data_IF_168547474450
#
_entry.id   IF_168547474450
#
_cell.length_a   1.000
_cell.length_b   1.000
_cell.length_c   1.000
_cell.angle_alpha   90.00
_cell.angle_beta   90.00
_cell.angle_gamma   90.00
#
_symmetry.space_group_name_H-M   'P 1'
#
loop_
_entity.id
_entity.type
_entity.pdbx_description
1 polymer ?
#
# COMPACT_ATOMS: atom_id res chain seq x y z
N UNK A 1 -18.33 50.94 26.92
CA UNK A 1 -18.25 49.56 27.03
C UNK A 1 -19.32 48.67 27.17
N UNK A 2 -19.71 47.55 25.94
CA UNK A 2 -20.73 46.89 26.29
C UNK A 2 -20.09 45.35 26.62
N UNK A 3 -19.93 44.80 27.86
CA UNK A 3 -19.33 43.83 28.25
C UNK A 3 -19.61 42.30 27.59
N UNK A 4 -19.01 41.19 26.90
CA UNK A 4 -19.76 40.62 26.34
C UNK A 4 -20.30 39.15 27.26
N UNK A 5 -21.62 39.09 27.10
CA UNK A 5 -22.71 38.30 27.77
C UNK A 5 -22.04 36.38 27.31
N UNK A 6 -21.24 36.17 28.06
CA UNK A 6 -21.14 34.20 27.76
C UNK A 6 -22.34 33.42 28.05
N UNK A 7 -22.74 33.22 26.51
CA UNK A 7 -23.95 32.35 26.68
C UNK A 7 -23.35 30.89 27.08
N UNK A 8 -24.20 30.49 28.30
CA UNK A 8 -23.49 29.36 29.05
C UNK A 8 -23.87 27.94 28.02
N UNK A 9 -23.37 27.51 27.60
CA UNK A 9 -23.59 26.08 26.81
C UNK A 9 -24.45 25.23 27.75
N UNK A 10 -25.85 24.54 26.93
CA UNK A 10 -26.60 24.00 27.89
C UNK A 10 -25.88 22.15 27.93
N UNK A 11 -25.93 21.66 28.96
CA UNK A 11 -25.75 20.22 28.98
C UNK A 11 -26.17 19.19 28.07
N UNK A 12 -27.47 19.51 27.14
CA UNK A 12 -28.21 19.25 26.35
C UNK A 12 -27.21 19.49 24.74
N UNK A 13 -26.60 20.45 24.77
CA UNK A 13 -25.61 21.08 23.73
C UNK A 13 -23.92 20.42 23.83
N UNK A 14 -23.93 19.78 25.42
CA UNK A 14 -22.68 19.11 25.61
C UNK A 14 -22.97 17.42 24.74
N UNK A 15 -24.04 17.41 25.34
CA UNK A 15 -24.36 15.55 24.64
C UNK A 15 -24.72 15.44 23.62
N UNK A 16 -25.27 16.32 22.68
CA UNK A 16 -25.27 16.50 21.27
C UNK A 16 -24.15 16.69 20.54
N UNK A 17 -23.52 17.09 21.52
CA UNK A 17 -21.62 17.45 20.13
C UNK A 17 -21.16 16.68 20.77
N UNK A 18 -21.13 15.12 21.59
CA UNK A 18 -21.03 13.59 21.65
C UNK A 18 -21.09 13.41 19.76
N UNK A 19 -20.92 13.74 18.81
CA UNK A 19 -20.92 13.27 17.71
C UNK A 19 -20.23 11.75 18.10
N UNK A 20 -21.45 11.22 17.57
CA UNK A 20 -21.22 9.63 17.84
C UNK A 20 -19.96 8.97 16.79
N UNK A 21 -18.85 9.39 17.23
CA UNK A 21 -17.38 8.32 16.78
C UNK A 21 -18.28 6.81 17.59
N UNK A 22 -19.12 6.45 17.79
CA UNK A 22 -18.85 4.81 17.48
C UNK A 22 -17.44 4.25 17.69
N UNK A 23 -17.01 3.78 19.02
CA UNK A 23 -15.93 3.71 19.31
C UNK A 23 -15.43 2.41 18.49
N UNK A 24 -14.90 2.36 17.05
CA UNK A 24 -14.39 1.52 16.00
C UNK A 24 -13.07 0.93 16.84
N UNK A 25 -13.52 -1.06 16.80
CA UNK A 25 -11.97 -1.25 16.66
C UNK A 25 -11.12 -1.43 16.02
N UNK A 26 -12.03 -1.02 14.81
CA UNK A 26 -11.10 -1.23 12.99
C UNK A 26 -11.08 -0.07 12.09
N UNK A 27 -10.73 0.17 12.01
CA UNK A 27 -11.06 1.43 10.72
C UNK A 27 -11.13 1.13 9.60
N UNK A 28 -10.43 0.42 9.19
CA UNK A 28 -10.11 -0.91 8.00
C UNK A 28 -9.53 -1.75 8.03
N UNK A 29 -10.37 -2.86 7.14
CA UNK A 29 -10.11 -4.17 6.78
C UNK A 29 -9.74 -4.50 5.58
N UNK A 30 -8.40 -4.40 4.95
CA UNK A 30 -7.76 -4.63 3.63
C UNK A 30 -7.13 -5.97 3.03
N UNK A 31 -8.01 -6.53 2.08
CA UNK A 31 -7.16 -7.26 0.70
C UNK A 31 -6.67 -6.73 0.29
N UNK A 32 -4.81 -6.94 -0.27
CA UNK A 32 -4.05 -6.21 -0.77
C UNK A 32 -3.43 -7.50 -1.31
N UNK A 33 -3.86 -7.06 -2.87
CA UNK A 33 -3.04 -8.22 -3.69
C UNK A 33 -1.70 -7.43 -5.14
N UNK A 34 -0.75 -8.57 -4.90
CA UNK A 34 0.24 -8.12 -6.07
C UNK A 34 -0.81 -8.33 -7.70
N UNK A 35 -0.49 -6.80 -8.23
CA UNK A 35 -1.01 -7.16 -10.00
C UNK A 35 0.47 -6.95 -10.87
N UNK A 36 0.58 -7.49 -11.62
CA UNK A 36 1.34 -7.52 -12.51
C UNK A 36 1.40 -5.94 -12.99
N UNK A 37 2.65 -5.13 -13.16
CA UNK A 37 2.45 -4.05 -13.89
C UNK A 37 2.70 -4.56 -15.47
N UNK A 38 1.65 -4.04 -16.13
CA UNK A 38 1.66 -4.25 -17.71
C UNK A 38 2.88 -3.02 -17.73
N UNK A 39 4.13 -3.68 -18.30
CA UNK A 39 5.21 -2.80 -19.17
C UNK A 39 3.92 -3.01 -20.68
N UNK A 40 4.04 -1.32 -20.55
CA UNK A 40 3.67 -1.33 -21.86
C UNK A 40 4.98 -0.70 -22.48
N UNK A 41 5.71 -1.63 -23.34
CA UNK A 41 6.79 -2.11 -24.25
C UNK A 41 6.07 -1.53 -25.57
N UNK A 42 5.81 0.10 -25.32
CA UNK A 42 5.69 1.10 -26.48
C UNK A 42 6.76 2.70 -26.20
N UNK A 43 7.57 2.70 -26.51
CA UNK A 43 8.23 3.68 -27.31
C UNK A 43 8.88 4.80 -25.85
N UNK A 44 9.91 5.44 -26.24
CA UNK A 44 10.91 6.55 -25.26
C UNK A 44 11.25 5.85 -24.25
N UNK A 45 12.63 5.26 -24.21
CA UNK A 45 14.16 5.85 -23.08
C UNK A 45 13.31 5.60 -21.73
N UNK A 46 13.65 4.18 -21.53
CA UNK A 46 14.13 3.78 -20.25
C UNK A 46 15.35 4.39 -19.65
N UNK A 47 15.45 5.57 -19.28
CA UNK A 47 16.52 6.40 -18.77
C UNK A 47 15.65 6.32 -17.59
N UNK A 48 16.46 5.48 -16.41
CA UNK A 48 16.70 5.71 -14.89
C UNK A 48 15.55 6.65 -14.40
N UNK A 49 14.87 5.42 -13.66
CA UNK A 49 13.84 5.60 -12.24
C UNK A 49 14.05 4.59 -11.77
N UNK A 50 14.84 3.43 -11.82
CA UNK A 50 15.57 2.20 -10.79
C UNK A 50 16.30 2.33 -9.87
N UNK A 51 17.05 3.50 -9.67
CA UNK A 51 17.63 4.11 -8.96
C UNK A 51 17.44 4.91 -7.48
N UNK A 52 16.67 4.33 -6.88
CA UNK A 52 16.68 4.41 -5.43
C UNK A 52 16.04 3.33 -4.88
N UNK A 53 16.74 2.61 -4.69
CA UNK A 53 17.20 1.76 -2.97
C UNK A 53 18.02 0.88 -2.86
N UNK A 54 19.49 1.32 -2.81
CA UNK A 54 20.56 0.58 -2.19
C UNK A 54 20.90 1.58 -1.13
N UNK A 55 19.85 1.99 0.02
CA UNK A 55 20.59 2.44 1.22
C UNK A 55 20.29 1.64 2.22
N UNK A 56 20.92 0.61 2.72
CA UNK A 56 20.84 -0.18 4.24
C UNK A 56 20.14 -0.81 4.32
N UNK A 57 20.58 -2.41 3.77
CA UNK A 57 20.72 -3.50 4.69
C UNK A 57 21.67 -4.67 4.46
N UNK A 58 22.58 -4.85 5.69
CA UNK A 58 23.38 -6.11 5.59
C UNK A 58 22.60 -6.90 6.51
N UNK A 59 21.93 -7.69 5.30
CA UNK A 59 21.13 -8.74 5.11
C UNK A 59 21.26 -9.58 4.51
N UNK A 60 22.28 -10.49 4.68
CA UNK A 60 23.03 -11.94 3.72
C UNK A 60 22.01 -12.91 4.33
N UNK A 61 20.92 -12.96 3.42
CA UNK A 61 20.19 -13.99 2.72
C UNK A 61 20.11 -13.90 0.85
N UNK A 62 20.72 -15.07 0.26
CA UNK A 62 20.57 -15.26 -1.03
C UNK A 62 19.51 -15.53 -1.38
N UNK A 63 18.44 -13.84 -1.26
CA UNK A 63 17.11 -14.64 -2.05
C UNK A 63 17.44 -13.92 -3.97
N UNK A 64 17.56 -15.15 -4.19
CA UNK A 64 17.30 -15.20 -5.97
C UNK A 64 15.94 -14.98 -6.40
N UNK A 65 15.86 -13.29 -6.78
CA UNK A 65 15.34 -13.06 -7.56
C UNK A 65 15.05 -12.86 -9.09
N UNK A 66 13.53 -13.10 -9.65
CA UNK A 66 13.29 -13.36 -11.04
C UNK A 66 13.60 -11.33 -11.41
N UNK A 67 14.08 -10.67 -12.61
CA UNK A 67 14.03 -9.46 -12.69
C UNK A 67 13.76 -9.04 -13.49
N UNK A 68 12.60 -9.74 -14.31
CA UNK A 68 11.62 -9.21 -15.29
C UNK A 68 10.28 -8.32 -14.80
N UNK A 69 9.52 -9.01 -13.31
CA UNK A 69 8.54 -9.23 -13.26
C UNK A 69 8.14 -8.20 -11.88
N UNK A 70 7.94 -6.96 -12.42
CA UNK A 70 7.64 -5.93 -11.11
C UNK A 70 5.75 -6.13 -11.14
N UNK A 71 5.34 -5.69 -10.17
CA UNK A 71 3.99 -6.26 -9.27
C UNK A 71 3.83 -4.21 -8.49
N UNK A 72 2.78 -4.29 -8.35
CA UNK A 72 1.96 -3.19 -7.78
C UNK A 72 0.77 -3.53 -6.79
N UNK A 73 1.23 -3.03 -5.76
CA UNK A 73 -0.06 -3.47 -4.92
C UNK A 73 -1.39 -2.61 -4.76
N UNK A 74 -2.49 -3.57 -5.46
CA UNK A 74 -3.45 -2.90 -5.08
C UNK A 74 -4.62 -3.50 -4.31
N UNK A 75 -5.35 -2.45 -3.84
CA UNK A 75 -6.90 -3.26 -2.90
C UNK A 75 -7.70 -3.99 -3.38
N UNK A 76 -7.66 -5.32 -3.38
CA UNK A 76 -8.76 -6.08 -4.10
C UNK A 76 -9.87 -5.91 -3.51
N UNK A 77 -10.29 -5.83 -2.14
CA UNK A 77 -11.45 -6.60 -1.48
C UNK A 77 -11.04 -4.96 -0.03
N UNK A 78 -12.35 -4.57 0.62
CA UNK A 78 -12.06 -3.79 1.84
C UNK A 78 -13.30 -3.78 2.59
N UNK A 79 -13.24 -4.02 3.94
CA UNK A 79 -13.91 -3.35 4.53
C UNK A 79 -14.13 -1.92 5.46
N UNK A 80 -14.56 -0.82 5.91
CA UNK A 80 -15.71 -0.50 5.28
C UNK A 80 -15.75 -0.53 3.87
N UNK A 81 -16.97 -0.66 3.46
CA UNK A 81 -16.83 -0.32 1.47
C UNK A 81 -16.63 1.09 1.14
N UNK A 82 -17.00 1.87 1.51
CA UNK A 82 -16.99 3.46 1.50
C UNK A 82 -16.15 3.73 2.90
N UNK A 83 -15.70 4.77 2.58
CA UNK A 83 -14.51 5.55 3.24
C UNK A 83 -15.60 6.09 4.70
N UNK A 84 -14.57 7.10 5.74
CA UNK A 84 -15.19 6.75 6.50
C UNK A 84 -15.07 8.58 6.92
N UNK A 85 -16.14 9.15 7.50
CA UNK A 85 -16.33 10.37 6.99
C UNK A 85 -15.13 11.34 7.88
N UNK A 86 -14.84 11.11 8.62
CA UNK A 86 -13.62 11.39 9.88
C UNK A 86 -12.31 11.06 9.97
N UNK A 87 -11.98 9.90 9.10
CA UNK A 87 -10.88 9.51 8.68
C UNK A 87 -10.69 8.49 7.65
N UNK A 88 -10.11 9.34 6.30
CA UNK A 88 -10.55 8.97 4.86
C UNK A 88 -9.35 8.22 4.67
N UNK A 89 -9.36 6.73 3.84
CA UNK A 89 -8.58 5.67 3.46
C UNK A 89 -7.19 6.38 2.68
N UNK A 90 -6.23 6.45 3.14
CA UNK A 90 -4.79 7.54 2.46
C UNK A 90 -4.35 6.39 1.49
N UNK A 91 -4.31 5.97 0.18
CA UNK A 91 -3.46 5.72 -1.10
C UNK A 91 -2.48 5.36 -0.73
N UNK A 92 -1.46 5.77 0.33
CA UNK A 92 -0.42 4.99 0.11
C UNK A 92 -0.51 3.69 1.34
N UNK A 93 -1.72 4.03 1.79
CA UNK A 93 -1.65 2.37 2.76
C UNK A 93 -1.13 0.79 2.16
N UNK A 94 -1.45 0.83 1.01
CA UNK A 94 -0.66 -0.32 0.34
C UNK A 94 0.71 -0.09 0.41
N UNK A 95 1.49 0.47 0.28
CA UNK A 95 2.97 0.62 0.42
C UNK A 95 3.63 0.29 1.67
N UNK A 96 2.63 0.16 2.83
CA UNK A 96 2.85 -0.44 4.07
C UNK A 96 2.90 -2.01 4.36
N UNK A 97 2.28 -2.14 3.02
CA UNK A 97 1.86 -3.55 2.94
C UNK A 97 3.32 -4.49 2.63
N UNK A 98 4.19 -3.53 1.81
CA UNK A 98 5.53 -4.10 0.92
C UNK A 98 6.65 -3.08 1.30
N UNK A 99 7.01 -3.20 2.65
CA UNK A 99 7.74 -2.23 3.57
C UNK A 99 9.23 -2.23 2.63
N UNK A 100 9.35 -3.07 1.75
CA UNK A 100 10.57 -2.97 0.90
C UNK A 100 10.70 -2.57 -0.53
N UNK A 101 9.52 -1.81 -0.58
CA UNK A 101 9.35 -0.91 -1.58
C UNK A 101 8.48 -1.85 -3.09
N UNK A 102 9.83 -2.59 -3.21
CA UNK A 102 9.16 -3.53 -4.62
C UNK A 102 8.68 -4.64 -4.15
N UNK A 103 7.75 -5.60 -4.88
CA UNK A 103 6.89 -6.37 -4.78
C UNK A 103 7.64 -7.98 -6.18
N UNK A 104 8.51 -8.60 -5.85
CA UNK A 104 9.50 -9.66 -6.96
C UNK A 104 8.74 -10.88 -6.22
N UNK A 105 9.51 -11.49 -7.23
CA UNK A 105 8.70 -13.01 -7.60
C UNK A 105 10.36 -13.62 -7.00
N UNK A 106 10.14 -14.37 -6.16
CA UNK A 106 10.91 -15.25 -5.27
C UNK A 106 11.14 -16.61 -6.42
N UNK A 107 12.00 -17.29 -6.15
CA UNK A 107 12.40 -18.55 -7.08
C UNK A 107 11.90 -19.38 -5.28
N UNK A 108 12.05 -19.00 -4.51
CA UNK A 108 11.72 -20.40 -3.17
C UNK A 108 11.16 -19.82 -2.42
N UNK A 109 9.91 -20.89 -2.30
CA UNK A 109 9.11 -20.59 -0.98
C UNK A 109 9.31 -20.01 -0.07
N UNK A 110 8.39 -18.77 0.39
CA UNK A 110 8.60 -18.02 1.56
C UNK A 110 7.61 -18.15 2.35
N UNK A 111 7.61 -18.07 3.96
CA UNK A 111 6.60 -18.17 5.08
C UNK A 111 5.89 -16.84 4.92
N UNK A 112 4.91 -16.87 5.57
CA UNK A 112 3.72 -16.27 5.91
C UNK A 112 4.65 -15.02 6.65
N UNK A 113 4.74 -13.56 6.25
CA UNK A 113 5.38 -12.70 7.43
C UNK A 113 4.41 -11.75 7.60
N UNK A 114 4.46 -11.25 8.94
CA UNK A 114 3.65 -10.52 10.19
C UNK A 114 4.53 -9.24 9.98
N UNK A 115 3.94 -8.04 9.98
CA UNK A 115 4.57 -6.68 10.38
C UNK A 115 3.48 -5.85 10.83
N UNK A 116 4.50 -4.32 11.50
CA UNK A 116 3.53 -3.46 11.83
C UNK A 116 3.96 -2.70 11.50
N UNK A 117 3.27 -1.38 11.37
CA UNK A 117 3.48 -0.07 10.54
C UNK A 117 2.61 1.12 11.89
N UNK A 118 3.03 2.10 11.30
CA UNK A 118 2.23 3.30 12.14
C UNK A 118 2.26 4.53 10.92
N UNK A 119 1.13 4.91 10.54
CA UNK A 119 0.38 6.22 9.62
C UNK A 119 -0.03 6.97 10.71
N UNK A 120 1.15 8.33 10.12
CA UNK A 120 0.78 9.90 11.22
C UNK A 120 -0.59 10.68 10.41
N UNK A 121 -1.34 10.75 10.23
CA UNK A 121 -2.23 12.01 9.34
C UNK A 121 -1.74 13.34 9.75
N UNK A 122 -1.85 13.77 9.42
CA UNK A 122 -1.83 15.53 9.38
C UNK A 122 -1.82 15.98 10.49
N UNK A 123 -2.98 15.43 11.40
CA UNK A 123 -3.45 16.21 12.46
C UNK A 123 -2.70 15.50 13.70
N UNK A 124 -1.44 14.54 13.60
CA UNK A 124 -0.92 13.91 14.46
C UNK A 124 -1.45 12.82 14.83
N UNK A 125 -2.77 12.55 14.68
CA UNK A 125 -3.32 11.09 14.73
C UNK A 125 -2.96 9.85 14.31
N UNK A 126 -2.42 9.13 14.89
CA UNK A 126 -1.51 7.95 14.83
C UNK A 126 -2.65 6.76 14.27
N UNK A 127 -2.59 5.95 13.12
CA UNK A 127 -3.75 4.64 12.85
C UNK A 127 -2.33 3.29 13.25
N UNK A 128 -2.37 2.52 13.51
CA UNK A 128 -1.71 0.97 13.75
C UNK A 128 -2.39 0.37 12.85
N UNK A 129 -1.44 -0.37 11.81
CA UNK A 129 -1.58 -1.20 11.13
C UNK A 129 -1.24 -2.29 11.66
N UNK A 130 -2.06 -3.77 11.24
CA UNK A 130 -0.70 -4.95 11.54
C UNK A 130 -0.90 -5.41 9.82
N UNK A 131 -0.01 -6.33 8.96
CA UNK A 131 -0.27 -6.88 7.94
C UNK A 131 0.51 -8.58 8.36
N UNK A 132 -0.31 -9.17 7.19
CA UNK A 132 0.11 -10.53 7.25
C UNK A 132 0.37 -10.70 5.88
N UNK A 133 1.24 -11.01 5.59
CA UNK A 133 1.85 -11.37 4.04
C UNK A 133 1.50 -12.63 3.31
N UNK A 134 1.14 -13.12 2.62
CA UNK A 134 0.77 -14.67 2.06
C UNK A 134 1.17 -14.73 0.73
N UNK A 135 2.19 -15.68 0.71
CA UNK A 135 2.60 -15.79 -0.76
C UNK A 135 1.99 -17.04 -1.54
N UNK A 136 1.66 -16.68 -2.68
CA UNK A 136 1.01 -17.59 -3.77
C UNK A 136 2.07 -18.62 -4.92
N UNK A 137 1.81 -19.16 -5.77
CA UNK A 137 2.64 -19.90 -6.52
C UNK A 137 2.33 -18.82 -7.78
N UNK A 138 3.22 -18.10 -8.47
CA UNK A 138 2.92 -17.88 -9.47
C UNK A 138 3.81 -18.17 -11.39
N UNK A 139 2.72 -18.10 -12.19
CA UNK A 139 3.24 -19.13 -13.27
C UNK A 139 3.71 -18.27 -14.00
N UNK A 140 4.93 -18.22 -14.72
CA UNK A 140 5.30 -17.61 -15.72
C UNK A 140 5.38 -17.72 -16.92
N UNK A 141 4.55 -17.32 -17.82
CA UNK A 141 3.87 -17.75 -19.52
C UNK A 141 5.62 -17.15 -20.11
N UNK A 142 5.94 -17.99 -20.89
CA UNK A 142 7.16 -17.69 -21.88
C UNK A 142 6.36 -16.61 -22.84
N UNK A 143 7.36 -15.17 -22.78
CA UNK A 143 7.12 -14.52 -23.97
C UNK A 143 7.64 -15.26 -25.35
N UNK A 144 6.73 -15.67 -26.48
CA UNK A 144 7.68 -16.39 -27.86
C UNK A 144 8.30 -14.65 -28.07
N UNK A 145 9.48 -14.74 -28.40
CA UNK A 145 10.10 -14.01 -29.23
C UNK A 145 10.52 -14.35 -30.56
N UNK A 146 8.99 -13.38 -31.46
CA UNK A 146 9.17 -14.04 -32.45
C UNK A 146 10.46 -13.27 -33.14
N UNK A 147 11.26 -14.13 -34.28
CA UNK A 147 12.35 -14.03 -34.64
C UNK A 147 12.19 -12.83 -35.48
N UNK A 148 12.62 -11.54 -35.62
CA UNK A 148 12.82 -10.37 -36.71
C UNK A 148 13.60 -10.48 -37.63
N UNK A 149 14.40 -11.56 -37.41
CA UNK A 149 15.70 -11.27 -38.13
C UNK A 149 15.20 -12.49 -39.69
N UNK A 150 14.69 -11.62 -40.38
CA UNK A 150 14.60 -11.47 -42.00
C UNK A 150 13.93 -11.53 -42.50
N UNK A 151 15.18 -10.25 -43.06
CA UNK A 151 15.42 -9.66 -44.67
C UNK A 151 16.07 -8.45 -44.67
N UNK A 152 17.27 -8.83 -45.38
CA UNK A 152 18.12 -8.19 -45.41
C UNK A 152 19.38 -9.11 -46.19
N UNK A 153 18.69 -9.53 -47.61
CA UNK A 153 19.91 -10.00 -48.52
C UNK A 153 18.89 -9.09 -49.81
#
# INVERSE_FOLDING_TARGET
>A
EKSPVKQAKTVEDIINNKSSSERRLVEYFLVVSSIPRQTLEDDVRSTSYSAIQSIGSNESEDDTYVDDFDFQPVITSRYPLENHKDNELHESVTSFCHPKGSIRLRVEPCLPKVHYFIMTGARGKQMYGTCLAIYESYMISPKNKNNTDKQRE
#
